data_IF_913117563154
#
_entry.id   IF_913117563154
#
_cell.length_a   1.000
_cell.length_b   1.000
_cell.length_c   1.000
_cell.angle_alpha   90.00
_cell.angle_beta   90.00
_cell.angle_gamma   90.00
#
_symmetry.space_group_name_H-M   'P 1'
#
loop_
_entity.id
_entity.type
_entity.pdbx_description
1 polymer ?
#
# COMPACT_ATOMS: atom_id res chain seq x y z
N UNK A 1 52.63 22.25 -40.53
CA UNK A 1 51.98 21.42 -39.64
C UNK A 1 52.08 21.39 -38.41
N UNK A 2 51.67 22.31 -37.86
CA UNK A 2 51.55 22.18 -36.76
C UNK A 2 50.20 23.22 -35.94
N UNK A 3 49.30 23.52 -37.08
CA UNK A 3 48.03 24.43 -36.99
C UNK A 3 46.69 23.64 -37.09
N UNK A 4 46.90 22.32 -38.08
CA UNK A 4 45.71 21.65 -38.40
C UNK A 4 45.71 20.26 -37.02
N UNK A 5 46.81 20.15 -36.41
CA UNK A 5 46.40 19.11 -35.39
C UNK A 5 45.92 19.76 -34.20
N UNK A 6 46.48 20.90 -33.74
CA UNK A 6 45.58 21.63 -32.96
C UNK A 6 43.76 21.83 -33.08
N UNK A 7 43.85 22.26 -33.96
CA UNK A 7 41.78 22.58 -34.47
C UNK A 7 41.29 21.19 -34.63
N UNK A 8 42.01 19.59 -34.82
CA UNK A 8 41.24 18.47 -34.67
C UNK A 8 41.04 18.05 -33.34
N UNK A 9 42.00 18.42 -32.31
CA UNK A 9 42.14 18.03 -31.12
C UNK A 9 41.01 18.85 -30.38
N UNK A 10 40.64 20.08 -30.76
CA UNK A 10 39.33 21.30 -30.30
C UNK A 10 38.35 20.65 -30.63
N UNK A 11 38.12 19.92 -31.64
CA UNK A 11 36.76 19.72 -32.12
C UNK A 11 36.32 17.94 -31.51
N UNK A 12 37.24 17.38 -31.09
CA UNK A 12 36.38 16.35 -30.34
C UNK A 12 36.39 16.71 -29.47
N UNK A 13 36.70 17.46 -28.12
CA UNK A 13 36.63 17.59 -26.85
C UNK A 13 35.48 18.24 -26.81
N UNK A 14 34.67 18.85 -28.12
CA UNK A 14 33.56 19.44 -28.12
C UNK A 14 31.92 18.44 -28.20
N UNK A 15 32.46 17.17 -28.63
CA UNK A 15 31.25 16.26 -28.85
C UNK A 15 31.27 15.27 -27.57
N UNK A 16 32.03 15.27 -26.99
CA UNK A 16 31.77 14.04 -25.76
C UNK A 16 30.97 14.96 -24.45
N UNK A 17 30.62 15.90 -24.63
CA UNK A 17 29.55 16.98 -23.38
C UNK A 17 28.18 16.69 -23.62
N UNK A 18 27.73 16.28 -24.99
CA UNK A 18 26.64 15.41 -25.05
C UNK A 18 26.47 14.02 -23.96
N UNK A 19 26.21 14.51 -22.61
CA UNK A 19 25.94 13.75 -21.92
C UNK A 19 24.48 12.80 -22.28
N UNK A 20 24.41 11.54 -22.03
CA UNK A 20 23.29 10.67 -23.02
C UNK A 20 22.11 11.04 -22.42
N UNK A 21 21.38 12.04 -22.47
CA UNK A 21 20.43 12.22 -22.60
C UNK A 21 19.38 10.66 -22.82
N UNK A 22 19.55 9.52 -21.61
CA UNK A 22 17.96 8.91 -21.84
C UNK A 22 16.81 9.59 -22.18
N UNK A 23 16.36 9.74 -23.38
CA UNK A 23 15.05 10.16 -23.44
C UNK A 23 14.17 9.56 -21.84
N UNK A 24 13.84 10.44 -21.33
CA UNK A 24 12.70 10.31 -20.60
C UNK A 24 12.02 9.73 -21.18
N UNK A 25 11.71 8.26 -21.59
CA UNK A 25 10.09 8.02 -22.11
C UNK A 25 9.13 8.33 -21.21
N UNK A 26 8.44 9.36 -21.74
CA UNK A 26 7.55 9.77 -21.19
C UNK A 26 6.49 8.72 -21.10
N UNK A 27 6.54 7.48 -19.98
CA UNK A 27 5.73 7.02 -19.58
C UNK A 27 4.42 7.63 -19.16
N UNK A 28 3.18 7.54 -20.01
CA UNK A 28 2.15 7.92 -19.71
C UNK A 28 1.31 7.66 -18.34
N UNK A 29 2.23 8.64 -17.23
CA UNK A 29 1.83 8.15 -16.31
C UNK A 29 0.14 8.95 -15.62
N UNK A 30 0.10 9.45 -16.61
CA UNK A 30 -1.42 9.10 -16.44
C UNK A 30 -2.27 8.50 -16.39
N UNK A 31 -2.01 7.49 -17.75
CA UNK A 31 -2.80 6.34 -17.72
C UNK A 31 -2.70 5.15 -16.38
N UNK A 32 -1.60 5.44 -16.12
CA UNK A 32 -1.45 4.22 -15.28
C UNK A 32 -2.29 4.92 -13.72
N UNK A 33 -2.07 6.20 -13.41
CA UNK A 33 -2.88 6.28 -12.38
C UNK A 33 -4.22 6.34 -12.48
N UNK A 34 -4.63 6.48 -13.65
CA UNK A 34 -5.99 6.30 -13.87
C UNK A 34 -6.58 5.02 -14.32
N UNK A 35 -5.88 4.33 -14.34
CA UNK A 35 -5.99 2.44 -14.34
C UNK A 35 -5.71 1.93 -12.75
N UNK A 36 -5.68 3.30 -11.87
CA UNK A 36 -5.49 2.19 -10.24
C UNK A 36 -6.54 3.31 -9.87
N UNK A 37 -6.84 4.52 -10.40
CA UNK A 37 -7.89 5.52 -9.71
C UNK A 37 -9.24 5.09 -10.36
N UNK A 38 -10.23 4.80 -9.58
CA UNK A 38 -11.63 4.76 -10.22
C UNK A 38 -12.51 5.66 -9.83
N UNK A 39 -13.37 6.37 -10.14
CA UNK A 39 -14.71 7.12 -10.24
C UNK A 39 -16.02 6.78 -10.12
N UNK A 40 -16.64 6.82 -8.94
CA UNK A 40 -18.18 6.23 -9.47
C UNK A 40 -18.92 7.59 -8.79
N UNK A 41 -19.80 8.37 -9.65
CA UNK A 41 -21.38 9.34 -9.51
C UNK A 41 -22.19 9.07 -9.22
N UNK A 42 -23.07 8.82 -8.30
CA UNK A 42 -24.25 8.87 -7.82
C UNK A 42 -25.12 9.60 -7.81
N UNK A 43 -26.39 10.14 -8.28
CA UNK A 43 -27.05 11.05 -8.48
C UNK A 43 -28.82 10.85 -9.03
N UNK A 44 -29.52 11.18 -7.89
CA UNK A 44 -31.12 11.20 -7.84
C UNK A 44 -31.67 11.83 -8.83
N UNK A 45 -32.78 12.14 -9.81
CA UNK A 45 -33.54 13.09 -10.45
C UNK A 45 -34.22 13.98 -9.41
N UNK A 46 -34.00 15.51 -9.35
CA UNK A 46 -34.68 16.14 -8.48
C UNK A 46 -33.73 16.45 -7.13
N UNK A 47 -33.10 15.82 -6.77
CA UNK A 47 -32.28 15.50 -5.78
C UNK A 47 -31.32 16.59 -5.35
N UNK A 48 -30.76 17.27 -4.03
CA UNK A 48 -30.07 18.14 -3.93
C UNK A 48 -28.08 17.17 -4.19
N UNK A 49 -27.49 17.85 -5.42
CA UNK A 49 -26.44 17.09 -5.53
C UNK A 49 -26.12 16.01 -5.78
N UNK A 50 -25.00 15.85 -6.09
CA UNK A 50 -24.33 14.27 -6.52
C UNK A 50 -23.41 13.90 -5.54
N UNK A 51 -22.98 12.45 -5.34
CA UNK A 51 -22.29 11.89 -4.30
C UNK A 51 -21.17 11.33 -5.85
N UNK A 52 -19.62 11.56 -5.08
CA UNK A 52 -18.47 11.33 -5.99
C UNK A 52 -17.89 10.68 -4.98
N UNK A 53 -17.63 9.29 -5.71
CA UNK A 53 -17.06 8.07 -4.83
C UNK A 53 -15.70 8.27 -5.31
N UNK A 54 -14.40 8.24 -5.84
CA UNK A 54 -13.60 8.05 -5.94
C UNK A 54 -12.24 7.52 -5.00
N UNK A 55 -11.72 5.99 -5.43
CA UNK A 55 -10.80 5.05 -5.11
C UNK A 55 -9.97 5.06 -5.32
N UNK A 56 -9.25 4.62 -4.87
CA UNK A 56 -7.55 4.43 -5.71
C UNK A 56 -6.59 3.47 -4.73
N UNK A 57 -6.22 2.57 -5.57
CA UNK A 57 -5.50 1.21 -5.05
C UNK A 57 -4.25 1.56 -5.38
N UNK A 58 -3.65 1.97 -4.21
CA UNK A 58 -2.27 1.86 -3.97
C UNK A 58 -1.07 0.69 -4.14
N UNK A 59 -0.73 0.89 -6.00
CA UNK A 59 -0.35 -0.54 -6.75
C UNK A 59 1.57 -0.45 -6.62
N UNK A 60 2.24 -0.87 -6.67
CA UNK A 60 3.83 -0.87 -7.32
C UNK A 60 3.82 0.42 -8.39
N UNK A 61 2.87 -0.01 -9.24
CA UNK A 61 3.10 0.65 -10.59
C UNK A 61 2.10 2.30 -10.14
N UNK A 62 1.29 2.38 -9.68
CA UNK A 62 0.66 3.71 -8.73
C UNK A 62 1.79 4.38 -8.55
N UNK A 63 2.27 3.99 -7.24
CA UNK A 63 3.45 4.81 -6.92
C UNK A 63 4.06 5.01 -6.94
N UNK A 64 4.84 4.40 -8.15
CA UNK A 64 6.02 5.00 -8.70
C UNK A 64 5.63 6.06 -9.94
N UNK A 65 4.41 5.59 -10.95
CA UNK A 65 4.41 6.71 -11.76
C UNK A 65 3.52 7.91 -10.76
N UNK A 66 3.07 7.93 -9.65
CA UNK A 66 2.66 8.98 -8.63
C UNK A 66 4.17 9.82 -8.05
N UNK A 67 4.95 8.73 -7.54
CA UNK A 67 6.73 9.79 -7.61
C UNK A 67 7.13 10.30 -8.79
N UNK A 68 6.92 9.61 -9.86
CA UNK A 68 7.31 10.83 -10.98
C UNK A 68 7.13 12.07 -10.79
N UNK A 69 5.39 11.66 -11.33
CA UNK A 69 4.62 12.80 -11.75
C UNK A 69 4.64 14.20 -10.51
N UNK A 70 5.20 13.79 -9.55
CA UNK A 70 5.17 15.02 -8.51
C UNK A 70 6.63 15.13 -8.68
N UNK A 71 7.18 14.56 -8.76
CA UNK A 71 9.07 14.91 -8.99
C UNK A 71 8.90 15.89 -10.25
N UNK A 72 8.31 15.40 -11.21
CA UNK A 72 8.13 16.42 -12.64
C UNK A 72 7.42 17.62 -12.36
N UNK A 73 6.43 17.61 -11.88
CA UNK A 73 5.59 18.91 -11.54
C UNK A 73 6.14 19.94 -10.57
N UNK A 74 6.59 19.09 -9.32
CA UNK A 74 7.48 20.51 -8.70
C UNK A 74 9.28 20.26 -8.76
N UNK A 75 9.73 19.88 -9.62
CA UNK A 75 10.98 19.89 -10.63
C UNK A 75 11.64 19.34 -9.52
N UNK A 76 11.84 18.78 -8.83
CA UNK A 76 12.11 17.83 -7.71
C UNK A 76 13.94 17.67 -8.44
N UNK A 77 15.01 17.68 -7.24
CA UNK A 77 16.23 16.94 -7.23
C UNK A 77 16.11 15.61 -7.38
N UNK A 78 17.20 14.45 -7.81
CA UNK A 78 16.89 13.19 -6.79
C UNK A 78 16.97 12.79 -5.88
N UNK A 79 17.18 13.84 -4.77
CA UNK A 79 17.36 13.57 -3.54
C UNK A 79 16.37 13.98 -2.68
N UNK A 80 15.84 14.95 -3.24
CA UNK A 80 13.95 15.41 -2.94
C UNK A 80 13.21 14.38 -3.22
N UNK A 81 13.26 13.64 -4.66
CA UNK A 81 12.43 12.42 -4.75
C UNK A 81 12.32 11.23 -3.69
N UNK A 82 13.99 11.04 -3.78
CA UNK A 82 14.24 9.39 -3.18
C UNK A 82 13.72 9.96 -1.27
N UNK A 83 13.83 11.28 -1.22
CA UNK A 83 12.79 11.55 0.26
C UNK A 83 11.74 11.57 0.33
N UNK A 84 11.06 11.64 -0.64
CA UNK A 84 9.62 11.85 -0.55
C UNK A 84 9.02 10.44 -1.24
N UNK A 85 9.76 9.60 -1.95
CA UNK A 85 9.11 8.49 -2.28
C UNK A 85 9.64 7.50 -1.00
N UNK A 86 10.54 7.97 0.25
CA UNK A 86 10.89 7.10 1.49
C UNK A 86 9.83 7.43 2.52
N UNK A 87 9.47 8.93 2.24
CA UNK A 87 7.85 8.89 3.27
C UNK A 87 6.95 8.47 3.12
N UNK A 88 6.33 8.35 1.64
CA UNK A 88 5.04 7.90 1.49
C UNK A 88 5.10 6.64 1.48
N UNK A 89 6.32 5.76 1.14
CA UNK A 89 5.95 4.10 1.05
C UNK A 89 6.10 4.07 2.55
N UNK A 90 6.69 4.69 3.51
CA UNK A 90 7.00 4.11 5.02
C UNK A 90 5.91 4.23 5.47
N UNK A 91 4.90 5.74 5.28
CA UNK A 91 3.19 5.92 5.28
C UNK A 91 2.51 4.52 4.87
N UNK A 92 2.71 4.33 3.93
CA UNK A 92 2.22 3.33 2.76
C UNK A 92 1.66 2.20 3.79
N UNK A 93 2.87 1.30 4.19
CA UNK A 93 3.13 0.40 5.04
C UNK A 93 2.83 -0.79 3.57
N UNK A 94 3.54 -0.58 2.73
CA UNK A 94 2.72 -1.98 1.71
C UNK A 94 3.48 -2.86 1.82
N UNK A 95 4.29 -3.19 2.82
CA UNK A 95 5.11 -4.24 2.90
C UNK A 95 4.31 -5.22 3.77
N UNK A 96 3.39 -4.97 4.64
CA UNK A 96 2.12 -5.71 5.68
C UNK A 96 0.95 -5.40 5.25
N UNK A 97 0.58 -4.19 4.66
CA UNK A 97 -0.79 -3.85 3.95
C UNK A 97 -1.25 -3.36 2.43
N UNK A 98 -2.03 -3.91 2.52
CA UNK A 98 -2.60 -3.46 1.28
C UNK A 98 -3.14 -1.62 1.35
N UNK A 99 -3.05 -0.58 0.80
CA UNK A 99 -3.43 0.54 1.13
C UNK A 99 -4.05 1.10 -0.03
N UNK A 100 -5.36 1.52 0.25
CA UNK A 100 -6.28 2.12 -0.24
C UNK A 100 -6.96 3.47 -0.14
N UNK A 101 -6.59 4.50 -0.87
CA UNK A 101 -7.26 5.73 -0.51
C UNK A 101 -8.96 6.12 -1.18
N UNK A 102 -9.65 6.53 -0.43
CA UNK A 102 -11.34 6.95 -0.58
C UNK A 102 -11.25 8.11 -0.13
N UNK A 103 -11.96 9.10 -1.55
CA UNK A 103 -12.27 10.50 -1.75
C UNK A 103 -13.53 10.35 -1.79
N UNK A 104 -14.78 10.95 -0.96
CA UNK A 104 -15.84 11.15 -1.11
C UNK A 104 -16.31 12.50 -1.11
N UNK A 105 -17.38 13.40 -2.05
CA UNK A 105 -17.40 14.18 -2.56
C UNK A 105 -18.88 14.17 -2.11
N UNK A 106 -19.40 14.57 -1.07
CA UNK A 106 -21.12 14.36 -0.65
C UNK A 106 -21.91 15.59 -0.63
N UNK A 107 -22.11 16.23 -1.53
CA UNK A 107 -23.08 17.21 -1.85
C UNK A 107 -24.59 16.93 -1.37
N UNK A 108 -25.19 15.71 -1.39
CA UNK A 108 -26.29 15.68 -1.56
C UNK A 108 -26.85 15.42 0.18
N UNK A 109 -27.99 14.36 0.57
CA UNK A 109 -28.26 13.82 1.80
C UNK A 109 -26.78 13.47 2.59
N UNK A 110 -27.01 13.50 3.70
CA UNK A 110 -25.73 13.04 5.23
C UNK A 110 -25.32 11.54 4.56
N UNK A 111 -24.18 10.95 4.70
CA UNK A 111 -23.58 9.53 4.53
C UNK A 111 -23.50 9.27 5.40
N UNK A 112 -23.73 8.01 6.05
CA UNK A 112 -23.36 7.25 6.89
C UNK A 112 -22.65 6.10 7.13
N UNK A 113 -21.21 6.26 7.71
CA UNK A 113 -20.28 5.39 7.45
C UNK A 113 -19.92 4.66 8.52
N UNK A 114 -20.45 4.47 9.87
CA UNK A 114 -20.35 4.05 10.85
C UNK A 114 -21.16 2.59 11.35
N UNK A 115 -21.02 1.98 11.47
CA UNK A 115 -18.95 1.33 12.20
C UNK A 115 -18.33 1.23 11.07
N UNK A 116 -17.08 1.79 10.12
CA UNK A 116 -16.66 2.22 8.78
C UNK A 116 -16.01 0.60 8.43
N UNK A 117 -15.33 -0.23 9.42
CA UNK A 117 -14.90 -1.52 9.36
C UNK A 117 -16.20 -2.88 9.04
N UNK A 118 -17.32 -2.17 9.37
CA UNK A 118 -17.96 -2.99 8.69
C UNK A 118 -18.95 -2.69 7.39
N UNK A 119 -18.72 -1.41 6.76
CA UNK A 119 -19.25 -1.06 5.23
C UNK A 119 -17.94 -0.78 4.29
N UNK A 120 -17.07 -1.73 4.76
CA UNK A 120 -16.13 -2.07 3.86
C UNK A 120 -15.27 -3.30 3.86
N UNK A 121 -15.61 -3.64 2.59
CA UNK A 121 -14.90 -5.26 2.32
C UNK A 121 -13.58 -5.09 1.05
N UNK A 122 -12.93 -5.67 1.24
CA UNK A 122 -11.70 -5.95 0.16
C UNK A 122 -12.19 -7.67 0.19
N UNK A 123 -11.82 -7.88 -1.34
CA UNK A 123 -12.18 -9.54 -2.05
C UNK A 123 -10.68 -9.25 -2.77
N UNK A 124 -9.67 -10.14 -1.77
CA UNK A 124 -8.90 -11.05 -2.92
C UNK A 124 -9.19 -12.17 -3.42
N UNK A 125 -9.81 -12.63 -4.80
CA UNK A 125 -10.15 -13.93 -4.98
C UNK A 125 -11.33 -14.03 -4.40
N UNK A 126 -11.28 -15.46 -3.52
CA UNK A 126 -12.33 -15.91 -2.68
C UNK A 126 -12.36 -15.40 -1.47
N UNK A 127 -11.05 -14.72 -0.59
CA UNK A 127 -10.66 -14.47 0.22
C UNK A 127 -11.29 -12.83 0.83
N UNK A 128 -11.84 -13.01 1.88
CA UNK A 128 -12.93 -11.66 2.64
C UNK A 128 -11.94 -10.98 3.37
N UNK A 129 -11.39 -9.96 3.09
CA UNK A 129 -10.73 -8.88 4.12
C UNK A 129 -11.16 -8.03 4.85
N UNK A 130 -10.88 -7.80 6.30
CA UNK A 130 -11.56 -6.46 6.81
C UNK A 130 -10.41 -5.76 6.63
N UNK A 131 -10.43 -4.00 7.14
CA UNK A 131 -9.65 -3.17 7.27
C UNK A 131 -8.68 -3.61 8.46
N UNK A 132 -7.64 -3.42 8.78
CA UNK A 132 -6.64 -3.69 10.17
C UNK A 132 -6.76 -2.32 10.47
N UNK A 133 -6.56 -1.29 9.53
CA UNK A 133 -6.88 0.30 9.84
C UNK A 133 -7.40 1.08 9.31
N UNK A 134 -8.01 2.53 9.21
CA UNK A 134 -8.77 3.47 8.39
C UNK A 134 -8.62 4.54 9.14
N UNK A 135 -9.20 6.03 7.97
CA UNK A 135 -9.14 7.25 8.93
C UNK A 135 -10.47 6.84 9.67
N UNK A 136 -10.21 6.80 11.18
CA UNK A 136 -11.31 7.20 11.51
C UNK A 136 -12.52 8.22 11.65
N UNK A 137 -12.13 9.32 11.22
CA UNK A 137 -12.84 10.48 10.51
C UNK A 137 -14.05 9.90 9.58
N UNK A 138 -14.12 8.64 8.93
CA UNK A 138 -15.16 7.59 8.12
C UNK A 138 -16.07 7.37 9.59
N UNK A 139 -16.16 7.35 10.34
CA UNK A 139 -17.17 7.16 11.48
C UNK A 139 -17.76 8.07 11.92
N UNK A 140 -17.76 9.46 11.11
CA UNK A 140 -18.46 10.56 11.48
C UNK A 140 -19.31 10.89 10.12
N UNK A 141 -20.40 11.39 10.45
CA UNK A 141 -21.41 11.32 9.12
C UNK A 141 -20.88 12.51 8.28
N UNK A 142 -20.88 12.38 7.23
CA UNK A 142 -20.45 13.08 5.80
C UNK A 142 -21.47 14.35 4.96
N UNK A 143 -21.21 15.30 5.09
CA UNK A 143 -21.43 16.27 4.13
C UNK A 143 -20.27 16.72 3.71
N UNK A 144 -20.43 17.43 2.45
CA UNK A 144 -18.89 17.63 1.79
C UNK A 144 -17.93 16.52 0.88
N UNK A 145 -16.63 17.12 1.38
CA UNK A 145 -15.33 16.42 1.29
C UNK A 145 -15.12 16.09 1.66
N UNK A 146 -14.49 14.57 1.93
CA UNK A 146 -13.86 13.52 2.83
C UNK A 146 -12.90 12.96 2.37
N UNK A 147 -11.65 12.23 2.27
CA UNK A 147 -10.49 11.90 1.91
C UNK A 147 -10.07 10.88 2.99
N UNK A 148 -9.63 10.38 2.94
CA UNK A 148 -8.24 8.80 3.49
C UNK A 148 -8.18 7.61 3.25
N UNK A 149 -7.48 7.13 4.34
CA UNK A 149 -6.58 5.96 3.83
C UNK A 149 -7.51 4.70 4.66
N UNK A 150 -8.16 3.47 3.89
CA UNK A 150 -8.10 2.28 4.29
C UNK A 150 -6.52 1.28 4.33
N UNK A 151 -6.72 0.30 5.12
CA UNK A 151 -5.55 -0.24 4.86
C UNK A 151 -6.05 -1.88 5.60
N UNK A 152 -5.47 -2.92 4.29
CA UNK A 152 -6.24 -4.10 4.43
C UNK A 152 -4.49 -5.15 4.52
N UNK A 153 -5.09 -6.22 5.52
CA UNK A 153 -4.23 -7.17 5.65
C UNK A 153 -3.59 -7.35 4.47
N UNK A 154 -1.55 -7.86 4.34
CA UNK A 154 -1.49 -8.18 3.08
C UNK A 154 -0.96 -10.26 3.34
N UNK A 155 -1.17 -10.19 4.38
CA UNK A 155 -0.58 -11.56 4.89
C UNK A 155 -1.89 -12.30 5.72
N UNK A 156 -2.28 -13.27 5.41
CA UNK A 156 -3.14 -14.35 6.08
C UNK A 156 -2.36 -14.83 7.80
N UNK A 157 -3.02 -14.95 8.78
CA UNK A 157 -2.33 -15.38 9.72
C UNK A 157 -1.46 -16.10 9.75
N UNK A 158 -1.59 -17.64 8.50
CA UNK A 158 -0.54 -18.48 8.46
C UNK A 158 0.79 -17.45 7.99
N UNK A 159 0.97 -16.40 7.70
CA UNK A 159 1.86 -15.49 6.69
C UNK A 159 1.74 -15.69 5.10
N UNK A 160 1.16 -16.54 4.92
CA UNK A 160 0.89 -16.36 3.48
C UNK A 160 0.32 -14.95 2.58
N UNK A 161 1.15 -14.66 1.67
CA UNK A 161 -0.10 -13.61 1.10
C UNK A 161 -0.91 -13.83 0.52
N UNK A 162 -1.79 -13.02 0.61
CA UNK A 162 -3.52 -12.67 0.50
C UNK A 162 -3.43 -12.56 -1.82
N UNK A 163 -2.25 -12.00 -1.84
CA UNK A 163 -2.34 -11.70 -3.52
C UNK A 163 -1.53 -12.39 -4.38
N UNK A 164 -1.24 -13.83 -3.48
CA UNK A 164 -0.47 -14.63 -4.35
C UNK A 164 -1.25 -15.67 -5.26
N UNK A 165 -1.24 -15.37 -6.36
CA UNK A 165 -1.95 -15.86 -7.62
C UNK A 165 -3.20 -15.37 -7.39
N UNK A 166 -3.62 -14.26 -7.02
CA UNK A 166 -4.85 -13.06 -7.32
C UNK A 166 -4.30 -12.44 -7.98
N UNK A 167 -5.72 -12.38 -9.72
CA UNK A 167 -5.72 -11.81 -10.98
C UNK A 167 -6.47 -10.61 -10.32
N UNK A 168 -7.14 -10.53 -9.67
CA UNK A 168 -7.81 -9.12 -9.26
C UNK A 168 -8.40 -8.83 -7.42
N UNK A 169 -8.67 -7.45 -7.43
CA UNK A 169 -8.83 -7.45 -6.05
C UNK A 169 -10.21 -6.65 -6.60
N UNK A 170 -11.23 -6.64 -5.62
CA UNK A 170 -12.44 -6.08 -5.45
C UNK A 170 -12.63 -5.57 -4.10
N UNK A 171 -12.63 -4.30 -3.99
CA UNK A 171 -13.79 -3.34 -3.05
C UNK A 171 -14.79 -2.78 -3.31
N UNK A 172 -15.40 -3.39 -1.87
CA UNK A 172 -16.93 -3.93 -2.04
C UNK A 172 -17.48 -2.56 -0.80
N UNK A 173 -18.34 -1.52 -1.03
CA UNK A 173 -19.05 -0.73 0.11
C UNK A 173 -20.37 -1.47 0.06
N UNK A 174 -21.01 -1.08 1.62
CA UNK A 174 -22.13 -1.08 2.00
C UNK A 174 -22.90 0.05 1.16
N UNK A 175 -24.11 -0.70 0.04
CA UNK A 175 -25.01 0.35 -0.14
C UNK A 175 -26.03 1.24 0.93
N UNK A 176 -26.14 0.79 1.96
CA UNK A 176 -26.63 1.50 2.88
C UNK A 176 -26.09 3.11 3.41
N UNK A 177 -25.11 2.93 2.88
CA UNK A 177 -24.11 3.88 3.64
C UNK A 177 -24.52 5.24 3.01
N UNK A 178 -25.28 5.65 1.55
CA UNK A 178 -26.02 6.72 1.32
C UNK A 178 -26.79 6.55 0.19
N UNK A 179 -28.17 7.53 0.36
CA UNK A 179 -29.65 6.83 -0.03
C UNK A 179 -29.65 6.61 -1.61
N UNK A 180 -28.28 7.14 -2.46
CA UNK A 180 -28.44 7.60 -3.61
C UNK A 180 -28.05 5.78 -4.42
N UNK A 181 -27.15 5.59 -3.36
CA UNK A 181 -27.35 4.05 -4.12
C UNK A 181 -27.84 2.93 -3.50
N UNK A 182 -28.34 2.76 -4.66
CA UNK A 182 -29.76 1.71 -4.80
C UNK A 182 -29.37 0.14 -5.25
N UNK A 183 -27.72 -0.18 -5.05
CA UNK A 183 -27.17 -1.29 -4.73
C UNK A 183 -27.12 -2.08 -3.43
N UNK A 184 -27.07 -3.26 -3.47
CA UNK A 184 -26.87 -4.02 -2.11
C UNK A 184 -25.34 -3.70 -2.10
N UNK A 185 -24.47 -3.27 -2.82
CA UNK A 185 -23.03 -2.82 -2.48
C UNK A 185 -22.51 -1.65 -4.01
N UNK A 186 -21.18 -1.04 -3.57
CA UNK A 186 -20.59 -0.28 -4.54
C UNK A 186 -19.29 -1.00 -5.29
N UNK A 187 -19.26 -1.49 -5.75
CA UNK A 187 -18.31 -2.55 -5.91
C UNK A 187 -17.07 -1.73 -6.91
N UNK A 188 -16.01 -1.51 -6.80
CA UNK A 188 -14.39 -1.61 -7.61
C UNK A 188 -13.76 -2.45 -7.45
N UNK A 189 -13.28 -3.09 -9.00
CA UNK A 189 -12.46 -3.71 -9.39
C UNK A 189 -11.32 -3.35 -9.80
N UNK A 190 -10.03 -3.89 -9.49
CA UNK A 190 -8.54 -4.16 -10.22
C UNK A 190 -7.86 -4.90 -10.59
N UNK A 191 -7.05 -5.07 -12.10
CA UNK A 191 -6.11 -6.03 -12.00
C UNK A 191 -4.94 -6.35 -11.26
N UNK A 192 -5.12 -6.64 -10.67
CA UNK A 192 -3.67 -6.93 -9.55
C UNK A 192 -2.78 -8.10 -9.60
N UNK A 193 -2.45 -8.75 -11.03
CA UNK A 193 -1.86 -9.96 -11.78
C UNK A 193 -0.57 -9.84 -12.17
N UNK A 194 0.00 -8.12 -12.57
CA UNK A 194 1.19 -7.74 -12.56
C UNK A 194 1.92 -6.93 -11.48
N UNK A 195 0.71 -6.55 -10.74
CA UNK A 195 1.36 -5.83 -9.40
C UNK A 195 2.60 -6.64 -8.42
N UNK A 196 3.91 -6.35 -8.87
CA UNK A 196 4.94 -6.28 -8.06
C UNK A 196 5.27 -5.37 -6.96
N UNK A 197 4.98 -5.54 -5.76
CA UNK A 197 5.64 -4.18 -4.85
C UNK A 197 7.04 -4.37 -4.01
N UNK A 198 7.56 -5.20 -4.84
CA UNK A 198 9.28 -5.83 -4.42
C UNK A 198 9.74 -5.00 -5.62
N UNK A 199 9.30 -4.74 -6.76
CA UNK A 199 9.73 -3.91 -7.72
C UNK A 199 10.38 -2.38 -7.31
N UNK A 200 9.05 -1.77 -6.23
CA UNK A 200 9.59 -0.20 -5.69
C UNK A 200 11.15 -0.40 -5.19
N UNK A 201 11.16 -1.27 -4.86
CA UNK A 201 12.43 -1.94 -3.64
C UNK A 201 13.46 -2.26 -4.53
N UNK A 202 14.00 -1.91 -5.72
CA UNK A 202 14.89 -1.80 -6.08
C UNK A 202 15.80 0.20 -6.56
N UNK A 203 16.75 0.17 -6.03
CA UNK A 203 17.32 1.44 -5.42
C UNK A 203 18.24 1.58 -4.34
N UNK A 204 18.57 2.73 -3.96
CA UNK A 204 19.14 3.16 -2.76
C UNK A 204 17.74 3.21 -1.92
N UNK A 205 17.37 4.22 -1.78
CA UNK A 205 15.90 4.24 -1.30
C UNK A 205 15.25 2.70 -0.63
N UNK A 206 15.20 1.96 -1.66
CA UNK A 206 14.77 0.91 -1.69
C UNK A 206 15.85 0.09 -0.48
N UNK A 207 17.08 0.17 -0.61
CA UNK A 207 18.34 -0.52 0.15
C UNK A 207 18.14 -0.16 1.69
N UNK A 208 17.48 1.17 1.77
CA UNK A 208 17.59 1.55 3.38
C UNK A 208 16.17 1.19 3.84
N UNK A 209 15.08 1.18 2.83
CA UNK A 209 13.47 0.29 3.59
C UNK A 209 13.63 -0.87 3.51
N UNK A 210 14.65 -1.86 2.39
CA UNK A 210 14.93 -2.94 3.13
C UNK A 210 15.51 -3.36 4.74
N UNK A 211 16.37 -2.50 4.52
CA UNK A 211 17.39 -2.46 6.13
C UNK A 211 16.22 -2.62 7.01
N UNK A 212 15.55 -1.33 6.92
CA UNK A 212 14.10 -1.19 7.68
C UNK A 212 13.79 -2.10 7.94
N UNK A 213 13.14 -2.61 6.96
CA UNK A 213 12.25 -3.72 7.03
C UNK A 213 12.52 -5.14 7.89
N UNK A 214 14.21 -5.47 7.53
CA UNK A 214 14.78 -6.40 7.88
C UNK A 214 14.92 -6.20 9.60
N UNK A 215 15.34 -4.79 9.88
CA UNK A 215 15.45 -4.91 11.32
C UNK A 215 14.03 -4.98 12.55
N UNK A 216 12.69 -4.20 11.02
CA UNK A 216 11.35 -4.89 12.17
C UNK A 216 11.19 -6.17 12.11
N UNK A 217 11.38 -6.80 11.53
CA UNK A 217 10.83 -8.00 11.30
C UNK A 217 11.95 -9.11 11.67
N UNK A 218 13.46 -8.72 12.35
CA UNK A 218 14.20 -9.37 13.44
C UNK A 218 13.70 -8.90 15.14
N UNK A 219 13.20 -7.70 15.32
CA UNK A 219 12.42 -6.85 16.24
C UNK A 219 11.02 -8.37 16.49
N UNK A 220 10.21 -8.53 15.41
CA UNK A 220 9.02 -9.16 15.81
C UNK A 220 9.46 -10.82 16.48
N UNK A 221 10.55 -11.34 15.35
CA UNK A 221 10.87 -12.84 15.34
C UNK A 221 11.73 -13.05 16.46
N UNK A 222 12.53 -11.64 16.97
CA UNK A 222 12.97 -11.79 19.04
C UNK A 222 12.09 -11.84 19.75
N UNK A 223 10.48 -11.25 19.46
CA UNK A 223 9.72 -11.21 20.73
C UNK A 223 9.12 -12.84 20.62
N UNK A 224 8.55 -12.90 19.73
CA UNK A 224 7.99 -14.49 19.17
C UNK A 224 8.88 -15.29 19.70
N UNK A 225 10.08 -15.48 19.44
CA UNK A 225 11.03 -16.49 20.33
C UNK A 225 11.06 -16.38 21.90
N UNK A 226 11.24 -15.00 22.17
CA UNK A 226 11.36 -14.83 23.65
C UNK A 226 9.85 -15.23 24.28
N UNK A 227 8.91 -15.04 23.56
CA UNK A 227 7.37 -15.74 23.81
C UNK A 227 7.23 -17.26 24.41
N UNK A 228 7.74 -17.83 23.33
CA UNK A 228 8.04 -19.03 23.13
C UNK A 228 9.14 -19.85 24.06
N UNK A 229 10.31 -18.93 24.23
CA UNK A 229 10.93 -19.96 25.27
C UNK A 229 10.59 -19.39 26.62
N UNK A 230 9.63 -18.16 26.75
CA UNK A 230 8.91 -19.07 28.04
C UNK A 230 8.12 -19.75 28.76
N UNK A 231 7.29 -19.91 27.97
CA UNK A 231 6.46 -21.49 27.11
C UNK A 231 7.15 -22.51 27.39
N UNK A 232 8.12 -22.68 26.83
CA UNK A 232 9.02 -23.86 26.78
C UNK A 232 9.54 -24.30 28.23
N UNK A 233 10.21 -23.10 29.04
CA UNK A 233 10.29 -23.10 30.48
C UNK A 233 9.39 -23.53 31.32
N UNK A 234 8.15 -23.06 31.34
CA UNK A 234 7.01 -23.04 31.92
C UNK A 234 6.83 -24.68 31.95
N UNK A 235 6.35 -25.65 30.71
CA UNK A 235 6.26 -27.14 30.45
C UNK A 235 7.57 -27.87 31.05
N UNK A 236 8.85 -27.32 30.95
CA UNK A 236 10.04 -28.24 31.73
C UNK A 236 9.62 -27.50 32.99
N UNK A 237 9.46 -27.00 33.22
CA UNK A 237 9.50 -27.09 34.70
C UNK A 237 8.15 -27.57 35.55
N UNK A 238 7.19 -27.99 34.98
CA UNK A 238 5.69 -28.90 35.14
C UNK A 238 6.35 -30.24 34.65
N UNK A 239 7.36 -30.66 33.37
CA UNK A 239 7.59 -31.92 33.21
C UNK A 239 8.63 -32.36 34.48
N UNK A 240 9.34 -31.46 35.40
CA UNK A 240 10.52 -31.86 36.41
C UNK A 240 9.98 -31.85 37.75
N UNK A 241 8.62 -30.82 37.79
CA UNK A 241 7.55 -31.73 38.98
C UNK A 241 6.88 -33.16 39.01
N UNK A 242 6.76 -32.82 37.80
CA UNK A 242 5.72 -34.85 37.26
C UNK A 242 7.08 -35.80 37.80
N UNK A 243 7.97 -35.57 37.17
CA UNK A 243 9.52 -36.57 37.28
C UNK A 243 9.76 -36.79 38.27
N UNK A 244 9.79 -35.45 38.96
CA UNK A 244 9.78 -35.43 40.80
C UNK A 244 9.07 -36.38 41.42
N UNK A 245 7.63 -36.53 41.08
CA UNK A 245 6.42 -36.56 41.96
C UNK A 245 6.60 -38.47 41.28
N UNK A 246 6.91 -38.56 40.05
CA UNK A 246 6.96 -40.47 39.67
C UNK A 246 8.50 -41.12 40.54
N UNK A 247 9.08 -40.25 40.60
CA UNK A 247 10.70 -40.93 41.66
C UNK A 247 10.01 -41.45 42.60
N UNK A 248 9.12 -40.76 43.16
CA UNK A 248 8.87 -40.25 45.18
C UNK A 248 8.01 -41.65 44.57
N UNK A 249 7.09 -41.80 44.12
CA UNK A 249 6.00 -42.84 44.15
C UNK A 249 6.84 -44.17 43.48
N UNK A 250 7.50 -44.01 42.85
CA UNK A 250 8.68 -45.46 42.46
C UNK A 250 9.14 -45.76 43.80
N UNK A 251 9.79 -45.25 44.83
CA UNK A 251 10.57 -45.84 45.69
C UNK A 251 9.93 -45.59 46.81
N UNK A 252 8.48 -45.73 46.90
CA UNK A 252 7.45 -46.63 47.55
C UNK A 252 6.98 -47.65 47.60
#
# INVERSE_FOLDING_TARGET
MKLKETLIFSLICLSVIFLVSKPAQAADYSKILGRWSKEQTFRETGAIGPLDMKVTYYSAEYVQALIETEAEKNLWTADEKDNYAYQLLSTLNMEETIPIHVEFKNYGPSMHLAPFDEQVVLWAGKRKLTPVDYDKRFNFRLQGERDGMIYFPRYDEKGHSVLDKVKSVKLSFTGGIHPYIRSSFVDFIWDVYKDNPEALYKGRTATRMELDRLIKRIEKLSAEKGELEGKLDEIDSELHEINQRVEELQKQ
#
